data_IF_091214764695
#
_entry.id   IF_091214764695
#
_cell.length_a   1.000
_cell.length_b   1.000
_cell.length_c   1.000
_cell.angle_alpha   90.00
_cell.angle_beta   90.00
_cell.angle_gamma   90.00
#
_symmetry.space_group_name_H-M   'P 1'
#
loop_
_entity.id
_entity.type
_entity.pdbx_description
1 polymer ?
#
# COMPACT_ATOMS: atom_id res chain seq x y z
N UNK A 1 17.14 5.54 3.78
CA UNK A 1 16.35 5.04 4.70
C UNK A 1 14.94 5.52 4.78
N UNK A 2 13.94 5.11 4.38
CA UNK A 2 12.75 5.58 4.06
C UNK A 2 12.00 5.23 5.67
N UNK A 3 11.42 6.29 6.32
CA UNK A 3 10.98 5.76 7.54
C UNK A 3 9.41 5.80 7.42
N UNK A 4 8.56 5.27 8.13
CA UNK A 4 7.18 5.37 8.49
C UNK A 4 6.77 6.42 8.69
N UNK A 5 7.15 7.34 8.87
CA UNK A 5 6.55 9.13 9.30
C UNK A 5 6.61 9.65 7.94
N UNK A 6 7.76 9.15 6.78
CA UNK A 6 7.92 10.00 5.76
C UNK A 6 7.04 9.41 4.41
N UNK A 7 6.41 7.99 4.68
CA UNK A 7 5.28 7.26 4.13
C UNK A 7 3.94 8.65 4.90
N UNK A 8 3.49 8.26 5.97
CA UNK A 8 2.66 9.15 6.64
C UNK A 8 2.23 10.10 6.00
N UNK A 9 3.58 11.47 5.74
CA UNK A 9 3.55 12.59 5.28
C UNK A 9 2.96 12.41 3.54
N UNK A 10 3.40 11.52 3.34
CA UNK A 10 3.11 11.03 1.67
C UNK A 10 1.41 10.85 1.46
N UNK A 11 0.85 9.67 2.08
CA UNK A 11 -0.67 9.35 2.47
C UNK A 11 -1.10 10.37 2.93
N UNK A 12 -0.81 11.44 3.34
CA UNK A 12 -1.72 12.38 3.62
C UNK A 12 -1.89 13.12 2.25
N UNK A 13 -0.81 13.70 1.77
CA UNK A 13 -0.83 14.45 0.53
C UNK A 13 -2.03 13.91 -0.28
N UNK A 14 -1.20 12.48 -0.83
CA UNK A 14 -2.17 11.81 -1.68
C UNK A 14 -3.33 11.63 -1.13
N UNK A 15 -3.93 11.51 0.00
CA UNK A 15 -5.83 11.49 0.36
C UNK A 15 -5.62 12.48 0.27
N UNK A 16 -5.52 14.08 0.19
CA UNK A 16 -5.87 14.73 -0.04
C UNK A 16 -5.89 15.46 -2.08
N UNK A 17 -5.21 15.07 -2.73
CA UNK A 17 -5.33 15.29 -3.62
C UNK A 17 -6.06 14.20 -4.89
N UNK A 18 -5.98 12.97 -4.00
CA UNK A 18 -6.41 11.45 -4.93
C UNK A 18 -7.82 11.44 -4.33
N UNK A 19 -8.33 12.01 -3.30
CA UNK A 19 -10.21 11.67 -2.69
C UNK A 19 -10.80 12.31 -3.83
N UNK A 20 -10.52 13.51 -4.68
CA UNK A 20 -11.65 14.08 -5.68
C UNK A 20 -11.64 12.90 -6.43
N UNK A 21 -10.77 12.48 -7.41
CA UNK A 21 -10.40 11.52 -7.98
C UNK A 21 -11.36 10.16 -7.72
N UNK A 22 -11.10 9.70 -6.48
CA UNK A 22 -12.29 8.50 -6.17
C UNK A 22 -13.25 8.72 -5.89
N UNK A 23 -14.10 10.04 -5.15
CA UNK A 23 -15.35 10.29 -5.24
C UNK A 23 -15.92 10.04 -6.69
N UNK A 24 -15.51 11.10 -7.63
CA UNK A 24 -15.99 11.16 -9.24
C UNK A 24 -16.00 9.26 -9.88
N UNK A 25 -14.91 8.62 -9.43
CA UNK A 25 -14.61 7.30 -9.95
C UNK A 25 -15.91 6.94 -9.83
N UNK A 26 -16.44 7.10 -8.51
CA UNK A 26 -17.22 6.09 -7.62
C UNK A 26 -19.21 6.69 -8.18
N UNK A 27 -18.83 7.97 -8.43
CA UNK A 27 -20.35 8.57 -9.12
C UNK A 27 -20.27 8.16 -10.30
N UNK A 28 -19.10 8.06 -11.13
CA UNK A 28 -19.09 7.97 -12.87
C UNK A 28 -19.34 6.35 -12.83
N UNK A 29 -19.31 5.36 -12.65
CA UNK A 29 -19.29 4.03 -12.64
C UNK A 29 -18.20 3.75 -13.93
N UNK A 30 -17.65 4.45 -14.40
CA UNK A 30 -17.21 4.21 -16.02
C UNK A 30 -15.80 3.85 -15.49
N UNK A 31 -15.35 2.34 -16.49
CA UNK A 31 -14.55 1.94 -16.59
C UNK A 31 -12.81 2.56 -16.84
N UNK A 32 -13.30 3.94 -17.57
CA UNK A 32 -11.99 4.33 -18.46
C UNK A 32 -11.60 5.41 -16.95
N UNK A 33 -12.45 5.77 -16.07
CA UNK A 33 -12.26 6.72 -15.16
C UNK A 33 -11.46 5.81 -13.46
N UNK A 34 -11.37 4.43 -13.82
CA UNK A 34 -11.15 3.22 -12.81
C UNK A 34 -9.58 3.07 -13.67
N UNK A 35 -9.46 2.69 -14.49
CA UNK A 35 -7.82 3.16 -15.09
C UNK A 35 -7.15 3.90 -15.14
N UNK A 36 -7.62 5.10 -15.09
CA UNK A 36 -6.77 6.29 -14.60
C UNK A 36 -6.51 6.64 -13.50
N UNK A 37 -7.40 6.31 -12.70
CA UNK A 37 -7.33 6.05 -11.35
C UNK A 37 -5.89 5.38 -10.45
N UNK A 38 -6.36 3.72 -11.82
CA UNK A 38 -5.25 2.76 -10.85
C UNK A 38 -4.01 3.53 -11.40
N UNK A 39 -3.93 4.04 -12.78
CA UNK A 39 -2.42 4.60 -13.30
C UNK A 39 -2.51 5.46 -12.19
N UNK A 40 -2.94 6.83 -12.04
CA UNK A 40 -2.47 8.10 -10.87
C UNK A 40 -1.95 7.27 -9.89
N UNK A 41 -2.39 6.30 -9.35
CA UNK A 41 -2.04 5.77 -7.66
C UNK A 41 -0.69 5.00 -7.81
N UNK A 42 -0.43 3.81 -8.52
CA UNK A 42 0.68 3.86 -8.99
C UNK A 42 2.04 4.41 -9.43
N UNK A 43 1.85 5.84 -9.84
CA UNK A 43 2.57 6.72 -10.13
C UNK A 43 2.37 7.55 -8.83
N UNK A 44 1.47 7.45 -8.27
CA UNK A 44 1.65 8.65 -6.86
C UNK A 44 3.17 8.27 -6.03
N UNK A 45 3.96 9.59 -5.52
CA UNK A 45 4.74 9.23 -4.37
C UNK A 45 4.08 8.62 -3.12
N UNK A 46 3.01 8.23 -2.60
CA UNK A 46 2.80 7.62 -1.85
C UNK A 46 2.86 6.05 -1.96
N UNK A 47 2.78 5.55 -3.40
CA UNK A 47 2.96 4.22 -3.59
C UNK A 47 4.77 4.08 -3.59
N UNK A 48 5.28 5.00 -4.39
CA UNK A 48 6.71 4.69 -5.07
C UNK A 48 7.18 4.34 -3.35
N UNK A 49 7.11 5.60 -2.37
CA UNK A 49 7.42 5.61 -0.96
C UNK A 49 7.76 4.52 -0.09
N UNK A 50 6.24 3.82 -0.27
CA UNK A 50 6.28 2.42 -0.13
C UNK A 50 6.33 1.09 -0.41
N UNK A 51 6.93 1.26 -1.97
CA UNK A 51 7.37 0.47 -2.55
C UNK A 51 9.09 0.61 -1.91
N UNK A 52 9.82 1.92 -1.91
CA UNK A 52 11.20 1.84 -1.31
C UNK A 52 11.10 1.75 -0.11
N UNK A 53 10.47 1.51 0.97
CA UNK A 53 10.45 1.35 2.55
C UNK A 53 10.71 -0.32 2.26
N UNK A 54 9.93 -1.10 1.34
CA UNK A 54 10.26 -2.74 1.40
C UNK A 54 11.23 -2.78 1.03
N UNK A 55 11.54 -2.39 -0.30
CA UNK A 55 12.79 -3.45 -1.07
C UNK A 55 13.91 -2.10 -0.01
N UNK A 56 14.12 -1.09 0.48
CA UNK A 56 15.73 -1.30 1.70
C UNK A 56 15.28 -1.97 2.74
N UNK A 57 14.20 -2.87 2.97
CA UNK A 57 13.95 -3.73 4.17
C UNK A 57 14.57 -5.12 3.67
N UNK A 58 15.23 -5.65 2.39
CA UNK A 58 15.07 -6.66 1.48
C UNK A 58 13.87 -7.46 1.19
N UNK A 59 12.48 -6.62 1.37
CA UNK A 59 11.42 -7.42 0.42
C UNK A 59 11.32 -7.58 -1.12
N UNK A 60 11.42 -8.46 -1.29
CA UNK A 60 10.98 -8.38 -3.21
C UNK A 60 9.64 -7.66 -3.13
N UNK A 61 9.53 -6.38 -4.24
CA UNK A 61 8.14 -6.10 -4.36
C UNK A 61 7.90 -6.20 -5.52
N UNK A 62 6.75 -6.97 -5.82
CA UNK A 62 5.85 -6.66 -7.07
C UNK A 62 4.94 -6.18 -6.98
N UNK A 63 3.77 -4.68 -7.80
CA UNK A 63 2.97 -4.18 -7.94
C UNK A 63 2.13 -5.01 -9.05
N UNK A 64 1.06 -5.10 -8.86
CA UNK A 64 -0.19 -5.64 -9.68
C UNK A 64 -1.51 -4.59 -9.67
N UNK A 65 -1.94 -3.59 -10.21
CA UNK A 65 -3.03 -2.64 -10.09
C UNK A 65 -2.09 -1.89 -8.76
N UNK A 66 -3.31 -1.56 -8.13
CA UNK A 66 -3.44 -0.89 -6.73
C UNK A 66 -2.85 -1.14 -5.62
N UNK A 67 -2.08 -3.21 -6.41
CA UNK A 67 -1.83 -3.75 -4.27
C UNK A 67 -0.53 -3.77 -4.98
N UNK A 68 0.45 -3.81 -3.58
CA UNK A 68 1.59 -4.44 -3.86
C UNK A 68 2.14 -5.44 -3.10
N UNK A 69 2.25 -6.45 -3.57
CA UNK A 69 3.31 -8.02 -3.30
C UNK A 69 4.47 -8.16 -2.41
N UNK A 70 4.46 -8.58 -1.63
CA UNK A 70 5.53 -7.89 -0.88
C UNK A 70 6.08 -9.80 -0.47
N UNK A 71 7.38 -10.18 -1.04
CA UNK A 71 7.71 -11.56 -0.47
C UNK A 71 9.23 -11.42 -0.23
N UNK A 72 9.25 -12.16 1.26
CA UNK A 72 10.63 -12.89 1.44
C UNK A 72 11.46 -13.27 0.97
N UNK A 73 12.71 -13.13 1.10
CA UNK A 73 13.65 -14.30 0.14
C UNK A 73 13.33 -15.52 0.40
N UNK A 74 12.50 -16.06 1.67
CA UNK A 74 12.75 -17.54 2.13
C UNK A 74 11.37 -17.92 1.33
N UNK A 75 10.30 -17.30 0.56
CA UNK A 75 9.64 -17.60 -0.63
C UNK A 75 8.35 -18.34 0.47
N UNK A 76 8.23 -18.24 1.35
CA UNK A 76 6.82 -18.46 2.22
C UNK A 76 6.02 -17.69 2.84
N UNK A 77 6.47 -16.38 3.26
CA UNK A 77 6.27 -14.91 3.79
C UNK A 77 5.79 -14.07 2.16
N UNK A 78 4.74 -14.10 2.04
CA UNK A 78 3.81 -13.35 0.69
C UNK A 78 2.95 -12.49 2.10
N UNK A 79 3.21 -10.44 1.66
CA UNK A 79 2.26 -9.81 2.29
C UNK A 79 1.60 -8.73 1.21
N UNK A 80 0.59 -8.87 1.18
CA UNK A 80 -0.36 -8.31 0.45
C UNK A 80 -0.86 -6.63 1.21
N UNK A 81 -0.15 -5.63 0.44
CA UNK A 81 -0.47 -4.60 0.75
C UNK A 81 -1.24 -3.92 -0.06
N UNK A 82 -2.88 -3.55 0.17
CA UNK A 82 -3.58 -3.09 -0.64
C UNK A 82 -3.73 -1.36 -0.12
N UNK A 83 -2.74 -0.64 -1.12
CA UNK A 83 -2.82 1.14 -0.87
C UNK A 83 -4.60 1.63 -0.96
N UNK A 84 -5.22 1.01 -1.78
CA UNK A 84 -6.38 1.32 -2.43
C UNK A 84 -7.27 0.45 -2.53
N UNK A 85 -8.43 -0.02 -2.08
CA UNK A 85 -9.35 -1.47 -2.29
C UNK A 85 -10.15 -0.82 -3.39
N UNK A 86 -10.75 -1.53 -4.44
CA UNK A 86 -11.44 -1.30 -5.68
C UNK A 86 -12.15 -2.66 -5.63
N UNK A 87 -13.50 -2.53 -4.91
CA UNK A 87 -14.85 -3.64 -4.84
C UNK A 87 -15.46 -3.38 -6.15
N UNK A 88 -16.98 -4.17 -6.10
CA UNK A 88 -17.51 -4.13 -7.39
C UNK A 88 -18.39 -2.81 -7.47
N UNK A 89 -18.58 -2.40 -6.57
CA UNK A 89 -18.94 -0.76 -6.38
C UNK A 89 -18.10 0.40 -5.91
N UNK A 90 -17.34 0.23 -5.56
CA UNK A 90 -16.34 1.21 -4.91
C UNK A 90 -15.13 1.10 -4.82
N UNK A 91 -14.57 2.22 -4.96
CA UNK A 91 -13.23 2.58 -4.76
C UNK A 91 -12.93 3.37 -3.57
N UNK A 92 -11.81 2.80 -2.53
CA UNK A 92 -11.79 3.67 -1.28
C UNK A 92 -9.79 3.61 -0.83
N UNK A 93 -9.52 4.60 -0.54
CA UNK A 93 -8.10 4.47 -0.21
C UNK A 93 -7.90 3.89 1.45
N UNK A 94 -7.19 2.97 1.50
CA UNK A 94 -7.18 2.47 2.72
C UNK A 94 -6.63 3.24 4.00
N UNK A 95 -7.09 3.47 5.24
CA UNK A 95 -7.10 4.16 6.15
C UNK A 95 -5.74 3.75 7.02
N UNK A 96 -4.69 5.31 6.94
CA UNK A 96 -3.22 5.26 7.52
C UNK A 96 -3.02 3.99 8.23
N UNK A 97 -4.25 4.03 9.61
CA UNK A 97 -3.85 2.71 10.16
C UNK A 97 -3.21 1.36 10.19
N UNK A 98 -4.46 0.58 9.06
CA UNK A 98 -4.34 -0.16 8.48
C UNK A 98 -2.90 -0.39 7.59
N UNK A 99 -2.33 0.80 6.85
CA UNK A 99 -1.33 0.30 6.69
C UNK A 99 -0.10 0.28 7.01
N UNK A 100 0.10 1.62 8.59
CA UNK A 100 0.77 1.79 9.30
C UNK A 100 1.08 0.09 10.20
N UNK A 101 -0.16 -0.61 10.09
CA UNK A 101 -0.24 -1.64 11.21
C UNK A 101 0.66 -2.58 10.23
N UNK A 102 0.76 -2.59 9.26
CA UNK A 102 1.29 -4.02 8.25
C UNK A 102 2.80 -3.34 7.72
N UNK A 103 3.13 -2.32 7.60
CA UNK A 103 4.53 -1.61 7.44
C UNK A 103 5.23 -1.89 8.93
N UNK A 104 4.59 -1.81 10.36
CA UNK A 104 5.47 -2.00 11.31
C UNK A 104 5.62 -3.78 11.35
N UNK A 105 4.67 -4.35 11.18
CA UNK A 105 4.65 -6.23 10.84
C UNK A 105 6.04 -6.48 10.08
N UNK A 106 5.94 -5.79 9.01
CA UNK A 106 6.91 -5.72 7.87
C UNK A 106 8.68 -5.08 8.56
N UNK A 107 8.35 -3.97 9.45
CA UNK A 107 9.80 -4.39 10.35
C UNK A 107 10.02 -5.25 11.29
N UNK A 108 9.04 -5.52 12.07
CA UNK A 108 9.25 -6.21 13.31
C UNK A 108 9.51 -7.90 12.50
N UNK A 109 9.05 -8.19 11.52
CA UNK A 109 9.50 -9.63 10.97
C UNK A 109 10.67 -9.44 10.41
N UNK A 110 11.21 -8.59 10.43
CA UNK A 110 12.91 -8.24 9.98
C UNK A 110 14.08 -8.16 10.95
N UNK A 111 13.01 -7.65 12.21
CA UNK A 111 14.30 -7.41 13.67
C UNK A 111 14.11 -9.02 13.95
N UNK A 112 13.52 -9.81 13.90
CA UNK A 112 13.40 -10.96 14.50
C UNK A 112 13.10 -11.27 15.73
N UNK A 113 11.89 -10.02 16.36
CA UNK A 113 10.75 -10.53 17.07
C UNK A 113 9.58 -11.38 16.68
N UNK A 114 9.91 -12.68 16.15
CA UNK A 114 8.63 -13.73 16.08
C UNK A 114 8.39 -14.33 17.61
N UNK A 115 7.98 -13.41 18.59
CA UNK A 115 7.62 -14.31 19.93
C UNK A 115 6.85 -15.03 19.22
N UNK A 116 7.14 -16.00 19.41
CA UNK A 116 6.43 -17.61 19.64
C UNK A 116 6.10 -17.41 21.25
N UNK A 117 4.64 -17.22 20.45
CA UNK A 117 3.69 -17.85 21.65
C UNK A 117 3.81 -19.62 21.49
N UNK A 118 4.46 -20.42 22.53
CA UNK A 118 4.42 -21.45 22.74
C UNK A 118 2.99 -21.50 23.73
N UNK A 119 1.89 -22.21 23.23
CA UNK A 119 0.84 -22.63 24.09
C UNK A 119 0.30 -24.09 23.75
#
# INVERSE_FOLDING_TARGET
MVRIEDIEKNFRKFRSEFWEDVVDTNLSKNEKDMEKLKTKMVESDYFETVKKFAEERGWRVSSRDTRLTLQKDDKKTTVELPLVEIDEDAVFIQPWSRVAERLETLEKQLSGEVKKKTD
#
